data_IF_331247050768
#
_entry.id   IF_331247050768
#
_cell.length_a   1.000
_cell.length_b   1.000
_cell.length_c   1.000
_cell.angle_alpha   90.00
_cell.angle_beta   90.00
_cell.angle_gamma   90.00
#
_symmetry.space_group_name_H-M   'P 1'
#
loop_
_entity.id
_entity.type
_entity.pdbx_description
1 polymer ?
#
# COMPACT_ATOMS: atom_id res chain seq x y z
N UNK A 1 12.23 -4.73 -11.39
CA UNK A 1 11.24 -3.24 -10.82
C UNK A 1 11.34 -2.94 -9.50
N UNK A 2 11.25 -1.85 -8.97
CA UNK A 2 11.50 -0.95 -7.69
C UNK A 2 10.79 -1.76 -6.52
N UNK A 3 9.94 -2.00 -7.32
CA UNK A 3 8.67 -3.07 -6.07
C UNK A 3 8.01 -3.66 -6.50
N UNK A 4 7.69 -4.87 -5.95
CA UNK A 4 6.96 -6.16 -6.12
C UNK A 4 4.77 -6.08 -5.58
N UNK A 5 3.89 -5.66 -6.19
CA UNK A 5 2.77 -5.85 -5.72
C UNK A 5 2.21 -7.10 -5.80
N UNK A 6 1.63 -7.93 -4.43
CA UNK A 6 0.89 -8.97 -4.64
C UNK A 6 -0.35 -8.65 -5.20
N UNK A 7 -0.64 -10.53 -5.69
CA UNK A 7 -1.88 -10.41 -6.61
C UNK A 7 -3.37 -9.33 -6.05
N UNK A 8 -3.45 -9.77 -4.31
CA UNK A 8 -4.12 -8.98 -3.39
C UNK A 8 -3.55 -7.13 -3.22
N UNK A 9 -2.57 -7.60 -3.32
CA UNK A 9 -2.39 -5.50 -3.56
C UNK A 9 -2.88 -4.63 -4.77
N UNK A 10 -2.69 -5.40 -6.06
CA UNK A 10 -3.48 -5.19 -7.22
C UNK A 10 -4.72 -4.80 -6.88
N UNK A 11 -5.39 -6.12 -6.88
CA UNK A 11 -6.70 -5.78 -6.12
C UNK A 11 -7.13 -4.29 -5.73
N UNK A 12 -6.08 -4.35 -4.14
CA UNK A 12 -6.81 -2.81 -3.82
C UNK A 12 -6.20 -1.99 -4.44
N UNK A 13 -5.74 -1.83 -4.95
CA UNK A 13 -5.66 -0.94 -6.33
C UNK A 13 -6.24 -0.77 -7.04
N UNK A 14 -7.28 -1.69 -7.99
CA UNK A 14 -8.12 -1.55 -8.77
C UNK A 14 -9.27 -1.16 -7.90
N UNK A 15 -9.71 -1.61 -7.00
CA UNK A 15 -10.78 -0.76 -5.71
C UNK A 15 -10.71 -0.02 -5.80
N UNK A 16 -9.69 1.29 -5.28
CA UNK A 16 -9.28 2.49 -5.32
C UNK A 16 -9.77 3.14 -6.68
N UNK A 17 -8.96 2.94 -8.08
CA UNK A 17 -9.22 3.08 -9.19
C UNK A 17 -11.09 3.51 -8.87
N UNK A 18 -11.68 2.20 -8.74
CA UNK A 18 -13.00 2.29 -8.89
C UNK A 18 -13.86 3.42 -8.02
N UNK A 19 -13.69 2.94 -6.75
CA UNK A 19 -13.84 4.43 -6.06
C UNK A 19 -14.18 5.33 -6.04
N UNK A 20 -12.76 5.69 -6.34
CA UNK A 20 -12.29 7.09 -6.93
C UNK A 20 -12.94 8.05 -8.26
N UNK A 21 -13.14 6.94 -9.06
CA UNK A 21 -13.51 7.26 -10.49
C UNK A 21 -15.38 7.76 -10.20
N UNK A 22 -15.39 6.51 -9.53
CA UNK A 22 -17.13 6.63 -9.48
C UNK A 22 -17.20 8.26 -8.01
N UNK A 23 -16.43 8.37 -7.26
CA UNK A 23 -16.62 9.50 -6.40
C UNK A 23 -16.43 10.74 -6.80
N UNK A 24 -15.54 10.84 -7.22
CA UNK A 24 -14.22 11.75 -7.79
C UNK A 24 -13.98 12.10 -9.22
N UNK A 25 -13.56 13.46 -9.31
CA UNK A 25 -13.69 13.72 -10.94
C UNK A 25 -12.29 12.70 -11.21
N UNK A 26 -12.35 12.58 -12.78
CA UNK A 26 -11.43 11.92 -13.85
C UNK A 26 -9.62 12.31 -13.26
N UNK A 27 -10.12 13.26 -13.02
CA UNK A 27 -8.57 14.03 -12.91
C UNK A 27 -8.31 13.99 -11.04
N UNK A 28 -8.96 13.27 -10.17
CA UNK A 28 -8.51 14.02 -9.34
C UNK A 28 -8.29 12.27 -8.46
N UNK A 29 -9.08 11.69 -9.25
CA UNK A 29 -8.88 10.09 -9.59
C UNK A 29 -7.36 9.54 -10.13
N UNK A 30 -7.04 10.16 -11.01
CA UNK A 30 -5.83 10.55 -11.75
C UNK A 30 -4.38 10.83 -10.81
N UNK A 31 -4.78 11.81 -9.98
CA UNK A 31 -3.75 12.32 -9.42
C UNK A 31 -3.62 11.75 -7.77
N UNK A 32 -4.60 11.14 -7.56
CA UNK A 32 -4.29 9.94 -6.17
C UNK A 32 -3.64 8.77 -6.47
N UNK A 33 -4.08 7.90 -7.95
CA UNK A 33 -3.28 7.09 -8.12
C UNK A 33 -1.53 7.70 -8.14
N UNK A 34 -1.40 8.54 -8.88
CA UNK A 34 0.15 9.12 -8.77
C UNK A 34 1.09 9.54 -7.83
N UNK A 35 -0.10 9.66 -6.33
CA UNK A 35 0.36 10.02 -5.07
C UNK A 35 1.27 8.73 -4.96
N UNK A 36 0.00 7.85 -4.76
CA UNK A 36 0.28 6.07 -4.49
C UNK A 36 1.59 5.80 -4.94
N UNK A 37 1.73 5.74 -6.47
CA UNK A 37 2.76 5.27 -7.05
C UNK A 37 4.13 5.95 -6.26
N UNK A 38 3.99 7.32 -6.66
CA UNK A 38 5.25 7.78 -5.55
C UNK A 38 5.73 8.06 -4.53
N UNK A 39 4.63 7.26 -3.36
CA UNK A 39 4.97 6.74 -2.42
C UNK A 39 5.61 5.09 -2.45
N UNK A 40 4.70 3.93 -3.27
CA UNK A 40 5.46 3.19 -3.79
C UNK A 40 7.33 3.70 -4.26
N UNK A 41 7.58 4.37 -4.98
CA UNK A 41 8.95 4.36 -5.80
C UNK A 41 9.72 4.53 -4.20
N UNK A 42 9.10 5.77 -2.78
CA UNK A 42 9.47 6.22 -1.66
C UNK A 42 10.02 4.79 -1.40
N UNK A 43 9.34 4.55 -0.86
CA UNK A 43 9.18 3.20 0.13
C UNK A 43 10.40 1.82 -0.66
N UNK A 44 10.47 1.89 -1.85
CA UNK A 44 11.43 1.32 -2.80
C UNK A 44 13.31 1.87 -2.58
N UNK A 45 13.00 3.46 -2.42
CA UNK A 45 14.25 4.18 -2.36
C UNK A 45 14.67 4.24 -0.82
N UNK A 46 13.71 3.70 0.19
CA UNK A 46 14.09 3.58 1.39
C UNK A 46 13.71 5.20 1.68
N UNK A 47 13.43 6.17 1.39
CA UNK A 47 13.14 7.28 1.48
C UNK A 47 12.07 7.79 2.57
N UNK A 48 10.75 6.65 2.14
CA UNK A 48 9.75 6.91 2.74
C UNK A 48 9.78 6.69 4.43
N UNK A 49 8.91 7.36 5.38
CA UNK A 49 8.87 7.27 6.74
C UNK A 49 8.17 6.08 6.61
N UNK A 50 8.45 5.07 7.48
CA UNK A 50 7.41 4.09 7.87
C UNK A 50 7.74 3.45 9.54
N UNK A 51 6.53 2.89 9.79
CA UNK A 51 7.14 2.52 11.23
C UNK A 51 6.59 0.83 11.34
N UNK A 52 7.10 0.42 12.21
CA UNK A 52 6.50 -1.58 12.09
C UNK A 52 4.94 -1.67 12.79
N UNK A 53 4.25 -2.32 12.17
CA UNK A 53 3.00 -2.42 12.27
C UNK A 53 2.48 -2.77 13.74
N UNK A 54 3.04 -3.73 14.42
CA UNK A 54 3.01 -4.05 15.75
C UNK A 54 4.30 -4.92 16.15
N UNK A 55 4.34 -5.36 17.63
CA UNK A 55 5.87 -5.79 18.06
C UNK A 55 5.08 -7.45 17.33
N UNK A 56 4.33 -7.66 17.43
CA UNK A 56 3.37 -9.64 16.58
C UNK A 56 4.08 -9.78 15.60
N UNK A 57 3.81 -8.32 14.77
CA UNK A 57 4.39 -8.41 13.20
C UNK A 57 5.27 -7.89 12.96
N UNK A 58 6.85 -7.82 13.25
CA UNK A 58 7.84 -6.79 13.59
C UNK A 58 8.19 -6.91 12.12
N UNK A 59 8.04 -8.10 11.11
CA UNK A 59 9.05 -8.05 9.86
C UNK A 59 7.61 -6.80 8.69
N UNK A 60 6.21 -6.91 9.34
CA UNK A 60 5.61 -6.17 8.22
C UNK A 60 5.32 -4.45 8.37
N UNK A 61 5.70 -3.56 7.34
CA UNK A 61 6.03 -1.90 7.54
C UNK A 61 4.77 -1.09 7.43
N UNK A 62 4.44 -0.19 7.63
CA UNK A 62 3.38 0.73 7.39
C UNK A 62 3.48 2.14 7.16
N UNK A 63 3.30 2.25 5.88
CA UNK A 63 3.25 4.01 5.85
C UNK A 63 1.69 4.35 4.95
N UNK A 64 1.77 5.78 5.58
CA UNK A 64 0.62 6.13 5.22
C UNK A 64 0.96 7.53 4.12
N UNK A 65 -0.25 7.13 3.29
CA UNK A 65 -0.24 7.82 2.24
C UNK A 65 -1.79 8.57 2.04
N UNK A 66 -1.98 9.68 2.11
CA UNK A 66 -3.28 10.46 2.16
C UNK A 66 -3.88 9.60 2.98
N UNK A 67 -5.06 8.85 2.42
CA UNK A 67 -6.43 8.22 3.37
C UNK A 67 -6.16 6.46 3.35
N UNK A 68 -4.70 6.19 2.97
CA UNK A 68 -4.39 4.67 2.63
C UNK A 68 -3.67 4.84 3.32
N UNK A 69 -3.58 3.05 3.86
CA UNK A 69 -2.14 2.76 4.76
C UNK A 69 -1.74 1.63 3.48
N UNK A 70 -0.10 1.94 3.39
CA UNK A 70 0.39 0.94 2.54
C UNK A 70 1.22 0.12 3.22
N UNK A 71 0.89 -1.33 3.13
CA UNK A 71 1.40 -2.35 4.35
C UNK A 71 2.82 -3.24 3.44
N UNK A 72 3.70 -3.65 3.56
CA UNK A 72 4.61 -3.66 2.87
C UNK A 72 6.41 -4.80 3.39
N UNK A 73 6.65 -5.12 3.09
CA UNK A 73 8.04 -6.45 3.91
C UNK A 73 9.06 -5.97 3.01
N UNK A 74 10.15 -5.54 3.53
CA UNK A 74 11.68 -6.03 3.03
C UNK A 74 11.84 -7.21 2.60
N UNK A 75 12.58 -7.74 1.47
CA UNK A 75 13.04 -8.74 1.29
C UNK A 75 14.45 -8.95 0.69
N UNK A 76 15.28 -9.71 0.90
CA UNK A 76 16.51 -9.96 1.50
C UNK A 76 17.07 -9.82 -0.20
N UNK A 77 17.99 -8.87 -0.54
CA UNK A 77 18.18 -9.00 -2.06
C UNK A 77 17.07 -8.73 -2.86
N UNK A 78 15.69 -8.34 -2.59
CA UNK A 78 14.83 -8.35 -3.68
C UNK A 78 14.45 -6.93 -3.52
N UNK A 79 13.14 -6.41 -4.32
CA UNK A 79 12.76 -5.55 -3.84
C UNK A 79 11.71 -5.42 -2.80
N UNK A 80 11.32 -4.43 -2.14
CA UNK A 80 10.01 -4.41 -0.78
C UNK A 80 8.44 -5.10 -1.77
N UNK A 81 8.08 -5.92 -1.19
CA UNK A 81 7.14 -6.45 -1.43
C UNK A 81 5.59 -6.15 -0.82
N UNK A 82 4.87 -4.98 -1.66
CA UNK A 82 3.90 -4.25 -0.69
C UNK A 82 2.63 -5.52 -1.28
N UNK A 83 2.06 -5.52 0.39
CA UNK A 83 0.69 -6.82 0.67
C UNK A 83 -0.39 -6.29 1.23
N UNK A 84 -0.47 -4.97 0.69
CA UNK A 84 -2.34 -4.14 1.42
C UNK A 84 -1.85 -2.98 0.88
N UNK A 85 -3.01 -2.12 0.24
CA UNK A 85 -3.07 -0.99 0.49
C UNK A 85 -4.45 -0.65 1.07
N UNK A 86 -4.95 -0.54 2.13
CA UNK A 86 -6.35 -0.34 2.67
C UNK A 86 -6.97 1.36 2.97
N UNK A 87 -7.75 1.86 3.25
CA UNK A 87 -8.52 2.67 3.54
C UNK A 87 -8.02 2.98 5.07
N UNK A 88 -7.91 4.44 5.45
CA UNK A 88 -8.10 4.25 6.77
C UNK A 88 -9.41 3.93 7.85
N UNK A 89 -10.16 3.89 7.29
CA UNK A 89 -11.80 3.40 7.95
C UNK A 89 -11.93 2.29 7.73
N UNK A 90 -11.04 1.40 7.40
CA UNK A 90 -10.86 -0.20 6.77
C UNK A 90 -10.76 -1.10 8.16
N UNK A 91 -11.27 -2.72 8.87
CA UNK A 91 -10.71 -2.69 9.42
C UNK A 91 -9.49 -3.80 9.01
N UNK A 92 -8.56 -2.73 9.46
CA UNK A 92 -7.26 -3.29 8.87
C UNK A 92 -6.38 -4.76 9.37
N UNK A 93 -7.03 -5.29 10.42
CA UNK A 93 -6.32 -6.40 11.34
C UNK A 93 -7.02 -7.55 10.29
N UNK A 94 -8.54 -7.31 10.39
CA UNK A 94 -9.60 -8.22 9.43
C UNK A 94 -9.27 -8.12 8.17
N UNK A 95 -8.75 -7.35 7.39
CA UNK A 95 -8.34 -7.34 6.27
C UNK A 95 -6.63 -7.83 5.65
N UNK A 96 -6.36 -7.69 6.91
CA UNK A 96 -4.29 -8.39 6.58
C UNK A 96 -4.43 -9.92 6.90
N UNK A 97 -5.57 -10.69 7.57
CA UNK A 97 -5.39 -11.92 7.77
C UNK A 97 -4.72 -12.87 7.24
N UNK A 98 -5.10 -12.65 5.57
CA UNK A 98 -4.83 -13.56 4.71
C UNK A 98 -3.36 -12.53 3.53
N UNK A 99 -3.18 -11.74 4.02
CA UNK A 99 -1.62 -10.99 3.57
C UNK A 99 -0.10 -11.44 3.67
N UNK A 100 -0.34 -12.29 4.33
CA UNK A 100 1.23 -12.77 5.16
C UNK A 100 1.94 -13.78 4.45
N UNK A 101 1.11 -14.35 3.87
CA UNK A 101 1.70 -15.81 3.07
C UNK A 101 2.59 -15.39 1.46
#
# INVERSE_FOLDING_TARGET
LLYELTTLAQEDLKDIARYTLTQWSENQSLHYAELLEKRFCEIAERTAYSRTLSSRYPQVLVNRCEHHYIFYIHQEKKPPRIIAILHERMNMLKRLKNRFD
#
